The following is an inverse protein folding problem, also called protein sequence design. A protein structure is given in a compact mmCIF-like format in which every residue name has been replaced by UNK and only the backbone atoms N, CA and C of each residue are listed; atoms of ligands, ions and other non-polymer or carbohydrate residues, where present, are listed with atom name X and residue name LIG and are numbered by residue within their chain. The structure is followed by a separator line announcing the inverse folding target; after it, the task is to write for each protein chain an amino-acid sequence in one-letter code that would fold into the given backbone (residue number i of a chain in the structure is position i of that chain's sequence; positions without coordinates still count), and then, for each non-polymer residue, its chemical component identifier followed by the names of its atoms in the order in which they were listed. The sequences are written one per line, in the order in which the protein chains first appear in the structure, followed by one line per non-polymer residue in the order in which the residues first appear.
data_IF_868544660666
#
_entry.id   IF_868544660666
#
_cell.length_a   1.000
_cell.length_b   1.000
_cell.length_c   1.000
_cell.angle_alpha   90.00
_cell.angle_beta   90.00
_cell.angle_gamma   90.00
#
_symmetry.space_group_name_H-M   'P 1'
#
loop_
_entity.id
_entity.type
_entity.pdbx_description
1 polymer ?
#
# COMPACT_ATOMS: atom_id res chain seq x y z
N UNK A 1 4.70 -7.15 1.89
CA UNK A 1 5.49 -7.97 1.85
C UNK A 1 4.77 -8.94 2.29
N UNK A 2 4.61 -10.18 1.68
CA UNK A 2 4.21 -11.40 2.66
C UNK A 2 5.05 -12.13 2.39
N UNK A 3 4.89 -13.11 4.13
CA UNK A 3 5.82 -14.20 4.63
C UNK A 3 6.74 -15.37 3.67
N UNK A 4 6.04 -15.23 2.76
CA UNK A 4 6.47 -16.48 1.62
C UNK A 4 7.46 -16.02 0.36
N UNK A 5 7.38 -14.49 0.43
CA UNK A 5 8.28 -13.42 -0.64
C UNK A 5 9.05 -13.26 0.66
N UNK A 6 9.13 -13.06 1.44
CA UNK A 6 10.23 -12.62 2.71
C UNK A 6 11.41 -14.26 2.56
N UNK A 7 10.86 -14.94 3.22
CA UNK A 7 11.64 -16.01 3.04
C UNK A 7 12.41 -16.75 1.78
N UNK A 8 11.81 -15.86 0.51
CA UNK A 8 12.36 -16.72 -1.01
C UNK A 8 13.76 -16.01 -1.00
N UNK A 9 13.38 -14.09 -0.45
CA UNK A 9 14.19 -12.99 -0.90
C UNK A 9 15.84 -13.72 0.37
N UNK A 10 15.05 -14.07 1.67
CA UNK A 10 16.31 -14.58 2.45
C UNK A 10 17.13 -15.60 1.99
N UNK A 11 16.73 -16.76 0.94
CA UNK A 11 17.14 -18.28 0.71
C UNK A 11 17.57 -17.38 -0.56
N UNK A 12 17.56 -16.71 -1.31
CA UNK A 12 18.14 -15.84 -2.48
C UNK A 12 19.57 -15.10 -2.40
N UNK A 13 19.25 -14.41 -0.85
CA UNK A 13 20.23 -13.42 -0.54
C UNK A 13 21.72 -14.54 0.50
N UNK A 14 21.14 -15.44 0.87
CA UNK A 14 21.51 -16.30 1.66
C UNK A 14 22.61 -17.08 0.60
N UNK A 15 22.36 -17.89 -0.31
CA UNK A 15 22.40 -18.67 -1.75
C UNK A 15 23.37 -17.70 -2.56
N UNK A 16 23.30 -16.29 -3.02
CA UNK A 16 23.91 -15.59 -3.98
C UNK A 16 25.40 -15.07 -3.26
N UNK A 17 25.43 -14.72 -1.67
CA UNK A 17 25.77 -14.08 -1.10
C UNK A 17 27.41 -15.70 -0.33
N UNK A 18 26.81 -16.56 -1.18
CA UNK A 18 27.69 -17.82 -0.18
C UNK A 18 27.39 -18.00 1.54
N UNK A 19 26.99 -17.19 2.13
CA UNK A 19 26.61 -17.33 3.76
C UNK A 19 25.43 -18.13 3.54
N UNK A 20 25.07 -19.65 4.03
CA UNK A 20 24.24 -20.29 4.05
C UNK A 20 23.22 -20.15 5.74
N UNK A 21 23.98 -19.47 6.43
CA UNK A 21 23.48 -19.42 7.97
C UNK A 21 23.52 -18.30 8.23
N UNK A 22 23.51 -17.26 7.57
CA UNK A 22 23.36 -15.59 8.19
C UNK A 22 22.00 -14.87 7.36
N UNK A 23 21.59 -14.67 7.82
CA UNK A 23 20.42 -14.12 7.35
C UNK A 23 20.80 -12.88 6.43
N UNK A 24 19.92 -13.29 5.34
CA UNK A 24 19.74 -12.67 3.97
C UNK A 24 21.20 -12.07 3.22
N UNK A 25 21.86 -13.02 3.91
CA UNK A 25 23.50 -13.43 3.69
C UNK A 25 24.40 -12.27 3.78
N UNK A 26 23.91 -11.97 5.19
CA UNK A 26 24.40 -10.98 6.32
C UNK A 26 24.42 -9.24 5.12
N UNK A 27 22.96 -9.05 4.63
CA UNK A 27 22.81 -7.69 4.53
C UNK A 27 22.27 -6.97 5.70
N UNK A 28 22.27 -5.75 5.79
CA UNK A 28 21.66 -5.00 6.77
C UNK A 28 20.21 -4.51 5.93
N UNK A 29 18.99 -5.67 5.99
CA UNK A 29 18.07 -5.28 6.28
C UNK A 29 17.24 -3.95 7.16
N UNK A 30 16.81 -3.01 6.83
CA UNK A 30 15.30 -2.07 7.60
C UNK A 30 14.38 -1.99 6.82
N UNK A 31 13.77 -2.68 7.81
CA UNK A 31 12.00 -2.94 7.03
C UNK A 31 11.07 -1.18 7.80
N UNK A 32 10.20 -0.54 7.50
CA UNK A 32 9.45 0.34 8.00
C UNK A 32 7.99 0.06 7.73
N UNK A 33 7.22 0.22 8.19
CA UNK A 33 5.53 -0.33 7.88
C UNK A 33 4.76 -0.36 9.10
N UNK A 34 3.88 -0.52 8.67
CA UNK A 34 2.71 -0.35 9.93
C UNK A 34 2.02 -1.96 9.72
N UNK A 35 1.61 -2.63 10.03
CA UNK A 35 1.17 -4.20 10.29
C UNK A 35 -0.77 -4.07 10.53
N UNK A 36 -0.97 -2.70 11.18
CA UNK A 36 -2.24 -2.45 10.95
C UNK A 36 -3.01 -1.70 9.96
N UNK A 37 -2.16 -1.18 8.89
CA UNK A 37 -2.60 -0.88 7.45
C UNK A 37 -3.21 -1.94 6.75
N UNK A 38 -3.29 -1.92 5.70
CA UNK A 38 -3.78 -3.03 4.48
C UNK A 38 -2.69 -4.08 4.31
N UNK A 39 -3.01 -5.21 4.16
CA UNK A 39 -2.36 -6.60 4.71
C UNK A 39 -1.99 -6.86 2.77
N UNK A 40 -0.84 -7.71 2.79
CA UNK A 40 -0.45 -7.72 1.34
C UNK A 40 -1.80 -8.37 0.52
N UNK A 41 -1.97 -8.46 -0.25
CA UNK A 41 -3.04 -8.69 -1.66
C UNK A 41 -2.95 -9.80 -1.56
N UNK A 42 -4.00 -10.69 -1.39
CA UNK A 42 -4.14 -12.15 -1.85
C UNK A 42 -2.82 -12.90 -1.03
N UNK A 43 -2.60 -12.57 0.03
CA UNK A 43 -1.33 -13.45 0.80
C UNK A 43 -1.96 -13.92 2.00
N UNK A 44 -1.55 -15.20 1.94
CA UNK A 44 -1.64 -16.25 3.26
C UNK A 44 -1.10 -15.55 4.75
N UNK A 45 0.42 -15.46 4.70
CA UNK A 45 0.73 -14.91 5.41
C UNK A 45 1.87 -13.33 5.60
N UNK A 46 1.76 -12.68 6.59
CA UNK A 46 1.95 -11.32 6.68
C UNK A 46 3.48 -11.46 7.02
N UNK A 47 4.39 -10.50 6.62
CA UNK A 47 5.62 -10.50 6.70
C UNK A 47 6.40 -11.05 7.95
N UNK A 48 5.78 -10.40 9.29
CA UNK A 48 6.34 -10.69 10.70
C UNK A 48 5.51 -12.39 10.92
N UNK A 49 5.19 -13.21 9.82
CA UNK A 49 5.26 -14.52 10.20
C UNK A 49 6.17 -15.45 9.08
N UNK A 50 6.60 -14.44 8.77
CA UNK A 50 8.53 -15.71 8.30
C UNK A 50 8.71 -16.38 9.17
N UNK A 51 9.25 -17.09 8.19
CA UNK A 51 10.06 -18.35 9.30
C UNK A 51 11.64 -17.51 9.34
N UNK A 52 12.30 -16.74 8.62
CA UNK A 52 13.48 -15.87 8.80
C UNK A 52 12.88 -14.86 9.54
N UNK A 53 11.53 -14.38 9.82
CA UNK A 53 11.80 -13.05 10.61
C UNK A 53 12.53 -13.01 12.02
N UNK A 54 12.82 -13.77 13.01
CA UNK A 54 12.89 -13.62 14.19
C UNK A 54 14.40 -13.33 14.14
N UNK A 55 15.31 -14.20 12.81
CA UNK A 55 16.37 -14.39 12.79
C UNK A 55 17.01 -12.88 12.04
N UNK A 56 16.07 -12.69 11.44
CA UNK A 56 16.36 -11.24 10.59
C UNK A 56 16.38 -9.98 11.40
N UNK A 57 14.86 -9.72 11.99
CA UNK A 57 14.66 -8.80 13.12
C UNK A 57 15.20 -8.30 14.42
N UNK A 58 16.67 -8.19 14.34
CA UNK A 58 17.27 -8.31 15.69
C UNK A 58 16.47 -6.61 16.87
N UNK A 59 15.90 -5.86 16.18
CA UNK A 59 15.42 -4.88 16.75
C UNK A 59 14.39 -4.51 16.26
N UNK A 60 13.33 -4.02 17.15
CA UNK A 60 11.82 -3.17 16.88
C UNK A 60 11.77 -2.20 17.03
N UNK A 61 11.53 -1.28 16.50
CA UNK A 61 11.16 0.22 17.36
C UNK A 61 9.77 1.34 16.89
N UNK A 62 9.05 0.97 17.82
CA UNK A 62 7.67 1.39 17.70
C UNK A 62 7.77 2.99 17.84
N UNK A 63 7.13 3.98 16.59
CA UNK A 63 7.69 5.34 16.84
C UNK A 63 5.89 5.57 17.71
N UNK A 64 5.84 6.82 18.63
CA UNK A 64 4.50 7.16 19.18
C UNK A 64 3.95 8.75 18.79
N UNK A 65 4.66 9.38 18.24
CA UNK A 65 4.62 10.57 17.92
C UNK A 65 3.92 10.58 16.45
N UNK A 66 2.57 11.26 16.50
CA UNK A 66 1.83 11.43 15.21
C UNK A 66 2.34 12.77 14.66
N UNK A 67 2.30 12.96 13.43
CA UNK A 67 3.19 14.38 12.93
C UNK A 67 1.87 14.89 11.95
N UNK A 68 1.16 14.12 11.14
CA UNK A 68 0.63 14.61 10.07
C UNK A 68 -0.88 15.16 10.83
N UNK A 69 -1.82 14.72 11.65
CA UNK A 69 -2.77 15.51 12.35
C UNK A 69 -2.35 16.18 13.41
N UNK A 70 -2.57 17.75 13.46
CA UNK A 70 -2.30 17.93 15.29
C UNK A 70 -2.98 17.86 15.97
N UNK A 71 -4.62 18.10 15.55
CA UNK A 71 -5.69 17.63 16.29
C UNK A 71 -5.90 16.65 17.33
N UNK A 72 -5.79 16.63 19.00
CA UNK A 72 -5.83 15.63 19.34
C UNK A 72 -6.80 14.93 19.74
N UNK A 73 -8.43 15.01 19.45
CA UNK A 73 -9.15 14.05 19.08
C UNK A 73 -9.40 13.57 17.88
N UNK A 74 -8.48 14.24 16.85
CA UNK A 74 -8.86 13.67 15.73
C UNK A 74 -7.82 12.57 15.66
N UNK A 75 -6.59 12.75 16.36
CA UNK A 75 -5.48 11.52 16.77
C UNK A 75 -6.07 10.97 17.15
N UNK A 76 -6.98 10.71 18.19
CA UNK A 76 -7.58 9.79 19.16
C UNK A 76 -8.32 8.86 18.53
N UNK A 77 -9.38 9.51 17.51
CA UNK A 77 -10.06 8.95 16.88
C UNK A 77 -9.55 7.79 15.65
N UNK A 78 -8.27 8.66 14.91
CA UNK A 78 -7.74 7.42 13.87
C UNK A 78 -6.92 6.26 14.79
N UNK A 79 -6.67 6.51 16.11
CA UNK A 79 -5.88 5.18 17.01
C UNK A 79 -7.15 4.47 17.09
N UNK A 80 -8.21 5.14 17.73
CA UNK A 80 -9.46 4.07 18.13
C UNK A 80 -9.49 3.24 16.58
N UNK A 81 -9.47 3.61 15.94
CA UNK A 81 -10.02 2.74 13.94
C UNK A 81 -8.81 1.98 14.07
N UNK A 82 -7.53 2.55 14.14
CA UNK A 82 -6.63 1.46 14.12
C UNK A 82 -6.16 0.32 14.81
N UNK A 83 -7.09 0.03 15.86
CA UNK A 83 -7.30 -1.11 17.00
C UNK A 83 -8.53 -1.28 17.12
N UNK A 84 -9.29 -1.01 16.03
CA UNK A 84 -10.67 -1.16 16.00
C UNK A 84 -11.49 -1.43 17.45
N UNK A 85 -11.40 -0.15 18.28
CA UNK A 85 -12.22 0.06 19.74
C UNK A 85 -12.38 1.31 19.91
N UNK A 86 -13.94 1.52 18.93
CA UNK A 86 -14.19 2.90 18.52
C UNK A 86 -15.52 2.66 19.85
N UNK A 87 -15.01 4.12 20.49
CA UNK A 87 -15.67 5.13 21.03
C UNK A 87 -17.09 5.52 20.34
N UNK A 88 -17.90 5.90 21.66
CA UNK A 88 -20.02 6.92 21.24
C UNK A 88 -18.77 7.74 20.41
N UNK A 89 -18.32 8.72 20.85
CA UNK A 89 -17.61 10.11 20.38
C UNK A 89 -16.97 10.15 19.40
N UNK A 90 -15.78 9.03 18.88
CA UNK A 90 -15.92 8.21 17.32
C UNK A 90 -16.11 8.11 16.30
N UNK A 91 -17.66 7.24 16.95
CA UNK A 91 -18.65 6.98 15.82
C UNK A 91 -19.36 7.93 15.39
N UNK A 92 -19.50 8.99 16.40
CA UNK A 92 -20.70 10.45 16.36
C UNK A 92 -19.75 11.15 15.25
N UNK A 93 -18.31 11.68 15.62
CA UNK A 93 -17.26 12.28 14.92
C UNK A 93 -16.86 11.98 13.50
N UNK A 94 -17.26 10.45 12.88
CA UNK A 94 -17.05 9.91 12.04
C UNK A 94 -18.39 10.52 11.43
N UNK A 95 -19.45 10.08 11.45
CA UNK A 95 -21.06 10.65 11.48
C UNK A 95 -21.10 11.62 10.91
N UNK A 96 -20.82 12.49 11.83
CA UNK A 96 -20.61 14.17 11.45
C UNK A 96 -19.75 14.93 10.38
N UNK A 97 -18.46 13.82 10.09
CA UNK A 97 -17.54 13.89 9.03
C UNK A 97 -18.40 13.72 7.78
N UNK A 98 -19.75 12.75 7.72
CA UNK A 98 -20.08 12.45 6.02
C UNK A 98 -21.05 13.72 5.52
N UNK A 99 -21.24 14.73 6.26
CA UNK A 99 -21.95 15.99 6.33
C UNK A 99 -21.20 17.49 6.25
N UNK A 100 -20.05 17.64 6.39
CA UNK A 100 -18.89 17.79 5.73
C UNK A 100 -19.08 18.86 4.53
N UNK A 101 -18.96 19.92 3.98
CA UNK A 101 -19.39 20.57 3.63
C UNK A 101 -17.67 21.12 3.10
N UNK A 102 -17.57 20.83 1.43
CA UNK A 102 -16.19 21.20 1.11
C UNK A 102 -15.67 21.94 0.18
N UNK A 103 -15.06 22.77 -0.35
CA UNK A 103 -14.33 24.13 -1.20
C UNK A 103 -14.04 23.36 -2.66
N UNK A 104 -15.60 23.11 -3.44
CA UNK A 104 -14.84 22.38 -4.61
C UNK A 104 -14.80 20.89 -4.35
N UNK A 105 -14.57 20.03 -5.30
CA UNK A 105 -14.81 18.01 -5.27
C UNK A 105 -13.65 17.55 -4.50
N UNK A 106 -13.88 17.00 -3.42
CA UNK A 106 -12.42 16.34 -2.24
C UNK A 106 -11.86 15.04 -3.46
N UNK A 107 -10.98 15.04 -3.55
CA UNK A 107 -10.77 13.64 -3.77
C UNK A 107 -11.30 11.74 -3.23
N UNK A 108 -11.60 11.27 -3.99
CA UNK A 108 -12.76 10.28 -2.97
C UNK A 108 -11.52 8.75 -3.20
N UNK A 109 -11.57 8.42 -1.85
CA UNK A 109 -10.80 6.95 -2.05
C UNK A 109 -11.88 5.77 -2.03
N UNK A 110 -11.37 4.96 -2.96
CA UNK A 110 -12.54 3.73 -3.26
C UNK A 110 -11.59 2.32 -3.15
N UNK A 111 -12.56 1.42 -2.53
CA UNK A 111 -12.00 0.07 -2.29
C UNK A 111 -11.84 -0.30 -3.55
N UNK A 112 -12.28 -0.58 -4.78
CA UNK A 112 -11.68 -0.86 -5.84
C UNK A 112 -11.71 -0.22 -7.21
N UNK A 113 -10.68 -0.21 -8.02
CA UNK A 113 -10.05 0.48 -9.20
C UNK A 113 -11.17 0.58 -10.72
N UNK A 114 -11.99 -0.28 -10.63
CA UNK A 114 -13.06 -0.09 -11.67
C UNK A 114 -14.07 1.74 -11.34
N UNK A 115 -14.13 1.63 -9.91
CA UNK A 115 -14.84 2.48 -9.31
C UNK A 115 -14.39 3.86 -9.41
N UNK A 116 -13.27 3.54 -8.89
CA UNK A 116 -12.19 5.10 -9.15
C UNK A 116 -11.77 5.89 -10.75
N UNK A 117 -12.12 4.53 -11.76
CA UNK A 117 -11.66 4.67 -13.22
C UNK A 117 -13.19 5.63 -13.62
N UNK A 118 -13.69 4.90 -12.97
CA UNK A 118 -15.51 5.36 -13.68
C UNK A 118 -15.86 7.19 -12.98
N UNK A 119 -15.21 6.71 -11.57
CA UNK A 119 -15.49 8.45 -11.27
C UNK A 119 -14.49 9.56 -12.11
N UNK A 120 -13.52 9.00 -11.84
CA UNK A 120 -12.60 9.74 -12.81
C UNK A 120 -12.74 9.96 -14.40
N UNK A 121 -13.02 9.11 -15.16
CA UNK A 121 -13.40 9.06 -16.45
C UNK A 121 -14.77 10.09 -16.17
N UNK A 122 -15.45 10.12 -15.84
CA UNK A 122 -16.78 11.37 -15.46
C UNK A 122 -16.53 12.30 -15.77
N UNK A 123 -15.14 12.40 -14.33
CA UNK A 123 -14.71 14.28 -13.95
C UNK A 123 -14.11 14.45 -15.45
N UNK A 124 -13.53 13.88 -15.87
CA UNK A 124 -12.77 14.33 -17.17
C UNK A 124 -13.55 14.74 -18.57
N UNK A 125 -14.49 13.87 -18.45
CA UNK A 125 -15.78 14.88 -19.63
C UNK A 125 -16.93 15.52 -19.15
N UNK A 126 -16.67 16.55 -18.26
CA UNK A 126 -17.05 17.36 -17.08
C UNK A 126 -16.08 19.21 -17.71
N UNK A 127 -15.16 18.36 -17.93
CA UNK A 127 -14.41 19.84 -18.30
C UNK A 127 -14.59 20.08 -20.00
N UNK A 128 -14.96 21.21 -20.18
CA UNK A 128 -15.08 21.88 -20.92
C UNK A 128 -13.38 22.07 -22.10
N UNK A 129 -12.74 21.74 -21.82
CA UNK A 129 -11.27 22.14 -22.12
C UNK A 129 -10.54 21.44 -23.15
N UNK A 130 -9.69 21.35 -24.33
CA UNK A 130 -9.44 20.89 -25.24
C UNK A 130 -8.61 19.66 -24.25
N UNK A 131 -9.31 18.62 -25.45
CA UNK A 131 -8.23 16.77 -24.67
C UNK A 131 -6.91 16.83 -25.14
N UNK A 132 -6.16 16.67 -24.07
CA UNK A 132 -4.82 16.04 -24.73
C UNK A 132 -4.59 15.01 -24.36
N UNK A 133 -4.42 13.96 -25.42
CA UNK A 133 -4.05 12.42 -25.33
C UNK A 133 -1.96 12.26 -25.34
N UNK A 134 -1.87 11.56 -24.48
CA UNK A 134 -0.50 11.38 -24.27
C UNK A 134 -0.53 9.33 -24.89
N UNK A 135 0.35 9.12 -26.28
CA UNK A 135 0.45 7.80 -25.89
C UNK A 135 1.34 7.21 -25.59
N UNK A 136 1.68 6.14 -25.01
CA UNK A 136 2.63 5.51 -24.55
C UNK A 136 3.33 4.55 -25.58
N UNK A 137 4.38 4.22 -25.08
CA UNK A 137 5.99 3.35 -25.91
C UNK A 137 6.03 2.54 -25.37
N UNK A 138 5.80 1.19 -26.06
CA UNK A 138 6.45 0.29 -25.03
C UNK A 138 7.22 -0.22 -25.96
N UNK A 139 8.57 -0.78 -25.57
CA UNK A 139 9.56 -1.71 -26.13
C UNK A 139 10.13 -2.29 -25.28
N UNK A 140 10.42 -3.88 -25.89
CA UNK A 140 11.08 -4.85 -25.60
C UNK A 140 12.03 -5.97 -26.45
N UNK A 141 12.71 -6.36 -26.26
CA UNK A 141 13.30 -7.42 -26.81
C UNK A 141 12.56 -9.35 -26.66
N UNK A 142 11.65 -9.09 -25.78
CA UNK A 142 11.59 -10.35 -25.42
C UNK A 142 9.57 -10.36 -25.82
N UNK A 143 9.41 -11.46 -26.92
CA UNK A 143 8.41 -11.42 -27.39
C UNK A 143 7.15 -11.52 -26.47
N UNK A 144 7.60 -12.52 -25.44
CA UNK A 144 6.39 -13.49 -24.12
C UNK A 144 5.95 -11.84 -23.66
N UNK A 145 7.21 -11.45 -22.67
CA UNK A 145 6.87 -9.99 -22.11
C UNK A 145 6.16 -9.24 -22.83
N UNK A 146 6.31 -9.16 -24.32
CA UNK A 146 5.43 -8.19 -25.21
C UNK A 146 4.26 -8.48 -25.03
N UNK A 147 3.87 -10.21 -25.40
CA UNK A 147 2.35 -10.17 -25.46
C UNK A 147 1.60 -10.25 -24.05
N UNK A 148 2.47 -10.00 -22.95
CA UNK A 148 2.13 -10.28 -21.81
C UNK A 148 1.14 -8.70 -21.23
N UNK A 149 2.06 -7.63 -21.14
CA UNK A 149 1.62 -5.93 -21.72
C UNK A 149 0.78 -6.05 -22.69
N UNK A 150 0.77 -6.66 -23.99
CA UNK A 150 -0.70 -6.36 -24.88
C UNK A 150 -2.05 -6.69 -24.34
N UNK A 151 -1.44 -7.75 -23.48
CA UNK A 151 -2.76 -8.88 -22.94
C UNK A 151 -3.40 -7.55 -21.57
N UNK A 152 -2.26 -7.25 -20.68
CA UNK A 152 -2.74 -6.52 -19.50
C UNK A 152 -3.05 -5.18 -19.55
N UNK A 153 -2.55 -4.51 -20.94
CA UNK A 153 -3.13 -2.85 -20.97
C UNK A 153 -3.72 -3.02 -22.69
N UNK A 154 -4.72 -3.46 -22.64
CA UNK A 154 -4.68 -3.39 -24.37
C UNK A 154 -5.31 -2.09 -24.48
N UNK A 155 -4.45 -1.34 -25.72
CA UNK A 155 -4.81 0.03 -25.85
C UNK A 155 -3.71 0.93 -25.45
N UNK A 156 -2.32 0.46 -24.88
CA UNK A 156 -0.52 1.03 -25.31
C UNK A 156 -0.33 0.97 -26.89
#
# INVERSE_FOLDING_TARGET
VDGVLLDKLDAIGRKVRGKPDVPFGGVQCIFCGDFFQLPPVKAVRMAFEADCWDELIAHSIVLKKVFRQKDERFIRCLNELRHAELSNETCQMLRDAARNQFDGEPTRLCAHNIVADRINAQKIRQLSNESHKYKAEDVGTNDSFMQMIKKKFPGA
#
